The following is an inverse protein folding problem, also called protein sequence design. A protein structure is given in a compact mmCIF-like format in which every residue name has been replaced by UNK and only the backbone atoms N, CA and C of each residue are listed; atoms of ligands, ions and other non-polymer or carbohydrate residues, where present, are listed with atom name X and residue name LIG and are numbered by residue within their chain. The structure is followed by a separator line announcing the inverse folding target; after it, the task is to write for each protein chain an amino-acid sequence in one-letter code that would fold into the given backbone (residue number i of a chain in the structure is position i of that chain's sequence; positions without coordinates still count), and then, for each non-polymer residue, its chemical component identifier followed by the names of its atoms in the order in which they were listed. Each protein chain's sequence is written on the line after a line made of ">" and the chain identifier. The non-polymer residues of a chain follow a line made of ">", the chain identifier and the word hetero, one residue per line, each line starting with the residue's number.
data_IF_251094672377
#
_entry.id   IF_251094672377
#
_cell.length_a   1.000
_cell.length_b   1.000
_cell.length_c   1.000
_cell.angle_alpha   90.00
_cell.angle_beta   90.00
_cell.angle_gamma   90.00
#
_symmetry.space_group_name_H-M   'P 1'
#
loop_
_entity.id
_entity.type
_entity.pdbx_description
1 polymer ?
#
# COMPACT_ATOMS: atom_id res chain seq x y z
N UNK A 1 2.17 17.94 14.41
CA UNK A 1 1.22 18.32 13.90
C UNK A 1 1.05 18.65 12.07
N UNK A 2 -0.18 18.72 11.53
CA UNK A 2 -0.48 18.64 10.42
C UNK A 2 0.62 19.02 9.62
N UNK A 3 1.42 20.16 9.62
CA UNK A 3 1.99 21.17 8.37
C UNK A 3 3.43 19.83 8.50
N UNK A 4 4.07 19.50 9.51
CA UNK A 4 5.42 18.75 9.96
C UNK A 4 4.94 16.91 8.63
N UNK A 5 3.48 16.88 8.71
CA UNK A 5 3.74 15.47 8.17
C UNK A 5 3.10 15.63 6.84
N UNK A 6 2.99 17.10 6.46
CA UNK A 6 2.48 17.20 5.01
C UNK A 6 4.05 17.44 4.55
N UNK A 7 4.88 18.31 4.93
CA UNK A 7 6.17 18.59 4.69
C UNK A 7 7.31 17.05 4.84
N UNK A 8 6.96 16.26 5.52
CA UNK A 8 7.40 15.31 5.51
C UNK A 8 7.27 14.21 3.92
N UNK A 9 6.13 14.06 3.97
CA UNK A 9 4.71 13.78 2.63
C UNK A 9 5.49 14.22 1.24
N UNK A 10 5.62 15.61 1.51
CA UNK A 10 6.11 16.30 0.25
C UNK A 10 7.85 16.16 -0.05
N UNK A 11 8.55 15.99 1.06
CA UNK A 11 9.69 15.81 1.39
C UNK A 11 10.34 14.05 0.70
N UNK A 12 9.10 13.19 0.93
CA UNK A 12 9.52 11.65 0.35
C UNK A 12 8.75 11.57 -1.33
N UNK A 13 7.43 12.57 -1.71
CA UNK A 13 7.58 12.42 -2.51
C UNK A 13 8.56 12.87 -3.69
N UNK A 14 9.01 14.26 -3.30
CA UNK A 14 10.05 14.24 -4.11
C UNK A 14 11.40 13.62 -4.46
N UNK A 15 11.95 13.20 -3.39
CA UNK A 15 13.23 12.01 -2.93
C UNK A 15 12.58 11.05 -3.85
N UNK A 16 11.22 10.53 -3.48
CA UNK A 16 10.96 9.55 -4.64
C UNK A 16 10.50 9.54 -6.01
N UNK A 17 10.14 10.66 -6.54
CA UNK A 17 10.22 11.71 -7.80
C UNK A 17 11.36 11.56 -8.72
N UNK A 18 12.11 11.96 -7.64
CA UNK A 18 14.14 12.45 -8.19
C UNK A 18 14.82 10.88 -8.46
N UNK A 19 14.54 9.99 -7.78
CA UNK A 19 14.93 8.49 -7.90
C UNK A 19 14.35 7.75 -8.81
N UNK A 20 13.35 8.00 -8.92
CA UNK A 20 12.48 7.12 -10.80
C UNK A 20 13.32 7.90 -11.59
N UNK A 21 13.34 9.36 -12.17
CA UNK A 21 13.48 9.96 -13.07
C UNK A 21 15.13 8.88 -13.13
N UNK A 22 16.22 8.78 -12.32
CA UNK A 22 17.72 8.69 -12.03
C UNK A 22 17.63 7.14 -12.59
N UNK A 23 16.34 6.50 -12.51
CA UNK A 23 16.59 4.96 -12.47
C UNK A 23 16.15 4.96 -13.79
N UNK A 24 14.82 5.95 -14.42
CA UNK A 24 14.81 5.89 -16.15
C UNK A 24 15.85 6.08 -16.82
N UNK A 25 16.58 6.88 -16.48
CA UNK A 25 17.83 7.56 -17.03
C UNK A 25 18.62 6.21 -17.53
N UNK A 26 18.99 5.75 -16.19
CA UNK A 26 19.88 4.69 -16.19
C UNK A 26 19.60 3.34 -16.42
N UNK A 27 18.67 3.07 -16.40
CA UNK A 27 17.52 1.84 -17.19
C UNK A 27 17.93 1.95 -18.72
N UNK A 28 17.73 3.51 -19.22
CA UNK A 28 17.48 4.25 -20.61
C UNK A 28 19.28 3.82 -21.21
N UNK A 29 19.98 4.05 -20.52
CA UNK A 29 21.66 4.46 -20.80
C UNK A 29 21.89 2.48 -20.89
N UNK A 30 22.13 1.97 -19.62
CA UNK A 30 22.20 0.51 -19.61
C UNK A 30 21.96 -0.26 -20.58
N UNK A 31 20.50 -0.04 -21.33
CA UNK A 31 19.61 -0.83 -21.92
C UNK A 31 18.92 -2.30 -21.07
N UNK A 32 18.91 -1.75 -19.59
CA UNK A 32 18.61 -2.84 -18.90
C UNK A 32 17.03 -2.41 -18.55
N UNK A 33 16.02 -3.27 -18.76
CA UNK A 33 15.24 -3.20 -17.92
C UNK A 33 14.39 -3.50 -16.47
N UNK A 34 15.70 -4.32 -15.94
CA UNK A 34 15.28 -4.95 -14.05
C UNK A 34 16.61 -3.95 -13.32
N UNK A 35 16.05 -4.25 -12.09
CA UNK A 35 16.34 -3.19 -11.39
C UNK A 35 17.70 -3.58 -10.80
N UNK A 36 17.74 -5.29 -10.92
CA UNK A 36 19.39 -5.44 -10.75
C UNK A 36 20.35 -5.56 -11.58
N UNK A 37 19.61 -5.38 -13.15
CA UNK A 37 20.62 -5.41 -14.07
C UNK A 37 21.28 -4.14 -14.59
N UNK A 38 20.41 -3.16 -14.32
CA UNK A 38 20.55 -1.64 -13.96
C UNK A 38 21.93 -1.01 -12.80
N UNK A 39 21.46 -1.72 -11.88
CA UNK A 39 22.61 -2.10 -10.51
C UNK A 39 24.01 -2.56 -11.18
N UNK A 40 23.55 -4.19 -11.79
CA UNK A 40 24.68 -4.79 -12.17
C UNK A 40 25.65 -3.47 -13.03
N UNK A 41 25.12 -2.93 -14.04
CA UNK A 41 25.66 -1.94 -14.99
C UNK A 41 26.36 -1.00 -14.68
N UNK A 42 25.57 -0.52 -13.43
CA UNK A 42 25.94 0.78 -12.76
C UNK A 42 27.25 1.03 -11.12
N UNK A 43 27.22 -0.24 -10.77
CA UNK A 43 27.93 -0.83 -9.36
C UNK A 43 28.89 -2.00 -9.97
N UNK A 44 28.32 -3.16 -10.74
CA UNK A 44 29.02 -4.42 -11.05
C UNK A 44 28.39 -5.50 -10.04
N UNK A 45 28.65 -6.43 -9.92
CA UNK A 45 27.97 -7.74 -9.51
C UNK A 45 28.04 -7.52 -7.97
N UNK A 46 28.34 -6.70 -7.25
CA UNK A 46 28.17 -6.97 -5.83
C UNK A 46 26.75 -5.56 -5.77
N UNK A 47 26.63 -4.66 -6.26
CA UNK A 47 26.11 -3.33 -6.35
C UNK A 47 24.46 -4.50 -6.84
N UNK A 48 24.89 -5.79 -7.78
CA UNK A 48 23.24 -6.52 -8.37
C UNK A 48 22.80 -6.74 -6.85
N UNK A 49 23.89 -8.02 -6.56
CA UNK A 49 23.75 -7.97 -4.92
C UNK A 49 22.69 -7.82 -3.81
N UNK A 50 23.03 -6.53 -3.97
CA UNK A 50 22.75 -5.77 -2.37
C UNK A 50 21.39 -5.19 -3.13
N UNK A 51 20.87 -4.75 -4.58
CA UNK A 51 19.44 -4.19 -4.77
C UNK A 51 18.92 -5.47 -4.70
N UNK A 52 19.32 -6.92 -4.82
CA UNK A 52 18.58 -8.13 -4.86
C UNK A 52 17.84 -8.20 -3.85
N UNK A 53 18.75 -8.54 -2.78
CA UNK A 53 18.55 -8.33 -1.28
C UNK A 53 17.43 -7.50 -0.58
N UNK A 54 17.68 -6.33 -0.91
CA UNK A 54 17.13 -4.99 -0.53
C UNK A 54 15.31 -5.25 -1.47
N UNK A 55 15.27 -5.98 -2.69
CA UNK A 55 14.29 -5.62 -3.35
C UNK A 55 13.55 -7.12 -2.44
N UNK A 56 13.86 -8.11 -2.21
CA UNK A 56 13.78 -8.90 -1.53
C UNK A 56 12.84 -8.75 0.32
N UNK A 57 13.52 -8.25 0.57
CA UNK A 57 13.62 -7.65 2.43
C UNK A 57 12.33 -6.71 1.85
N UNK A 58 12.20 -5.85 1.38
CA UNK A 58 11.23 -5.08 0.50
C UNK A 58 9.71 -6.02 0.40
N UNK A 59 9.90 -6.95 -0.50
CA UNK A 59 9.01 -7.43 -1.00
C UNK A 59 8.44 -8.96 0.69
N UNK A 60 9.41 -9.03 1.14
CA UNK A 60 8.74 -9.53 2.66
C UNK A 60 8.09 -8.47 3.39
N UNK A 61 8.58 -7.85 3.97
CA UNK A 61 8.21 -6.76 4.59
C UNK A 61 6.57 -6.41 3.99
N UNK A 62 6.14 -6.03 2.57
CA UNK A 62 5.26 -5.99 1.74
C UNK A 62 4.05 -6.83 2.45
N UNK A 63 4.56 -8.16 2.21
CA UNK A 63 3.87 -9.76 2.62
C UNK A 63 3.38 -9.33 3.85
N UNK A 64 3.99 -9.22 5.07
CA UNK A 64 3.94 -9.13 6.44
C UNK A 64 2.54 -7.80 6.38
N UNK A 65 3.19 -6.84 6.07
CA UNK A 65 2.14 -5.27 6.24
C UNK A 65 0.53 -5.75 5.53
N UNK A 66 0.45 -6.37 4.40
CA UNK A 66 -0.96 -7.28 3.65
C UNK A 66 -1.54 -7.83 4.37
N UNK A 67 -0.38 -9.07 5.13
CA UNK A 67 -1.49 -9.95 6.22
C UNK A 67 -1.77 -8.86 7.27
N UNK A 68 -0.79 -8.35 7.73
CA UNK A 68 -1.52 -7.64 9.18
C UNK A 68 -2.51 -6.68 8.78
N UNK A 69 -2.78 -5.92 7.77
CA UNK A 69 -3.89 -5.02 7.29
C UNK A 69 -4.93 -5.94 7.03
N UNK A 70 -5.16 -6.93 6.36
CA UNK A 70 -5.95 -7.76 6.35
C UNK A 70 -6.51 -8.66 7.54
N UNK A 71 -5.57 -9.17 7.96
CA UNK A 71 -6.08 -9.63 9.66
C UNK A 71 -6.80 -8.32 10.89
N UNK A 72 -6.57 -6.82 10.17
CA UNK A 72 -7.05 -6.04 11.34
C UNK A 72 -8.67 -6.00 10.43
N UNK A 73 -8.39 -5.28 8.97
CA UNK A 73 -10.02 -5.57 8.41
C UNK A 73 -10.72 -6.59 8.88
N UNK A 74 -10.15 -7.83 8.32
CA UNK A 74 -11.15 -8.89 9.20
C UNK A 74 -11.59 -9.15 10.72
N UNK A 75 -10.67 -8.98 11.24
CA UNK A 75 -10.83 -8.58 12.67
C UNK A 75 -12.16 -7.82 12.99
N UNK A 76 -12.17 -6.54 12.68
CA UNK A 76 -13.13 -5.38 12.82
C UNK A 76 -14.56 -5.93 12.00
N UNK A 77 -14.73 -6.83 11.11
CA UNK A 77 -15.93 -7.55 10.57
C UNK A 77 -16.56 -8.88 11.16
N UNK A 78 -14.79 -9.56 11.85
CA UNK A 78 -15.34 -10.66 12.50
C UNK A 78 -16.17 -10.36 13.94
N UNK A 79 -15.98 -9.20 14.67
CA UNK A 79 -16.52 -9.09 15.79
C UNK A 79 -18.28 -7.97 15.30
N UNK A 80 -18.35 -7.45 14.13
CA UNK A 80 -19.88 -7.54 14.28
C UNK A 80 -20.63 -8.41 13.39
N UNK A 81 -20.47 -9.62 13.01
CA UNK A 81 -20.93 -11.11 12.47
C UNK A 81 -21.25 -11.81 13.69
N UNK A 82 -19.27 -12.43 14.59
CA UNK A 82 -20.08 -13.43 15.35
C UNK A 82 -20.25 -12.88 16.89
N UNK A 83 -21.78 -13.00 17.58
CA UNK A 83 -22.13 -13.20 18.78
C UNK A 83 -21.39 -13.24 19.92
N UNK A 84 -21.50 -12.49 20.80
CA UNK A 84 -20.24 -12.31 22.32
C UNK A 84 -20.24 -13.83 22.89
N UNK A 85 -19.49 -14.99 22.75
CA UNK A 85 -19.05 -16.07 23.57
C UNK A 85 -18.63 -17.25 22.57
N UNK A 86 -18.08 -16.68 21.44
CA UNK A 86 -17.54 -17.39 20.45
C UNK A 86 -16.24 -16.94 20.22
N UNK A 87 -15.25 -16.81 21.08
CA UNK A 87 -13.84 -15.53 20.45
C UNK A 87 -12.86 -16.91 19.74
N UNK A 88 -12.70 -16.44 18.87
CA UNK A 88 -11.84 -17.51 17.61
C UNK A 88 -10.32 -16.90 17.95
N UNK A 89 -9.53 -17.82 18.62
CA UNK A 89 -8.26 -17.26 19.11
C UNK A 89 -7.82 -16.68 18.11
N UNK A 90 -6.77 -15.44 18.36
CA UNK A 90 -6.04 -14.80 17.20
C UNK A 90 -5.06 -15.56 16.02
N UNK A 91 -4.75 -16.84 16.63
CA UNK A 91 -4.35 -17.84 15.88
C UNK A 91 -5.16 -18.35 14.73
N UNK A 92 -6.21 -18.42 15.29
CA UNK A 92 -7.16 -19.04 13.55
C UNK A 92 -7.53 -17.70 12.66
N UNK A 93 -7.59 -16.56 13.36
CA UNK A 93 -7.73 -15.45 12.42
C UNK A 93 -6.76 -15.30 11.74
N UNK A 94 -5.04 -15.41 12.28
CA UNK A 94 -4.29 -15.12 10.95
C UNK A 94 -4.01 -16.37 10.32
N UNK A 95 -4.50 -17.93 10.66
CA UNK A 95 -4.49 -18.90 9.94
C UNK A 95 -5.57 -18.30 9.17
N UNK A 96 -6.70 -18.11 9.26
CA UNK A 96 -7.80 -17.90 8.22
C UNK A 96 -7.46 -17.13 6.99
N UNK A 97 -6.73 -15.69 7.66
CA UNK A 97 -6.23 -14.74 6.56
C UNK A 97 -4.84 -14.98 5.36
N UNK A 98 -4.33 -15.80 6.06
CA UNK A 98 -2.88 -16.47 5.06
C UNK A 98 -3.61 -17.53 4.41
N UNK A 99 -4.68 -18.32 4.67
CA UNK A 99 -4.76 -19.55 3.93
C UNK A 99 -6.00 -19.29 2.94
N UNK A 100 -7.42 -17.92 3.61
CA UNK A 100 -8.13 -17.58 2.28
C UNK A 100 -8.02 -16.34 2.02
N UNK A 101 -6.92 -15.73 2.30
CA UNK A 101 -6.63 -14.33 1.19
C UNK A 101 -5.25 -14.71 0.43
N UNK A 102 -4.37 -14.90 1.48
CA UNK A 102 -3.18 -14.75 0.59
C UNK A 102 -2.65 -16.17 -0.54
N UNK A 103 -3.68 -17.37 -0.31
CA UNK A 103 -3.37 -17.94 -0.99
C UNK A 103 -4.05 -18.13 -2.31
N UNK A 104 -5.45 -17.76 -1.96
CA UNK A 104 -6.51 -17.39 -3.50
C UNK A 104 -6.14 -16.19 -3.96
N UNK A 105 -5.42 -15.32 -3.70
CA UNK A 105 -4.85 -14.32 -4.18
C UNK A 105 -3.66 -14.49 -5.17
N UNK A 106 -2.44 -15.77 -4.97
CA UNK A 106 -1.81 -16.48 -5.13
C UNK A 106 -2.20 -17.27 -6.39
N UNK A 107 -3.40 -17.45 -6.25
CA UNK A 107 -3.88 -18.78 -7.52
C UNK A 107 -4.71 -17.97 -8.63
N UNK A 108 -5.45 -17.07 -7.78
CA UNK A 108 -6.34 -15.92 -9.30
C UNK A 108 -5.14 -15.09 -10.36
N UNK A 109 -4.12 -14.77 -9.48
CA UNK A 109 -2.97 -13.89 -10.14
C UNK A 109 -2.27 -14.49 -11.07
N UNK A 110 -2.31 -15.81 -11.00
CA UNK A 110 -1.39 -16.36 -12.01
C UNK A 110 -1.48 -15.96 -13.60
N UNK A 111 -2.15 -15.11 -13.83
CA UNK A 111 -2.11 -14.85 -15.42
C UNK A 111 -2.22 -13.17 -15.14
N UNK A 112 -1.01 -12.62 -16.04
CA UNK A 112 -1.27 -11.48 -16.42
C UNK A 112 -2.36 -10.58 -16.68
N UNK A 113 -3.59 -11.18 -16.91
CA UNK A 113 -4.89 -9.91 -17.68
C UNK A 113 -5.45 -10.09 -16.39
N UNK A 114 -5.29 -11.45 -15.44
CA UNK A 114 -6.38 -11.21 -14.21
C UNK A 114 -5.50 -9.89 -13.27
N UNK A 115 -4.72 -9.84 -13.19
CA UNK A 115 -3.56 -9.39 -12.39
C UNK A 115 -4.41 -7.98 -12.46
N UNK A 116 -3.82 -7.70 -13.99
CA UNK A 116 -4.40 -5.93 -13.94
C UNK A 116 -5.76 -5.75 -14.10
N UNK A 117 -6.66 -6.79 -14.18
CA UNK A 117 -8.36 -6.56 -13.77
C UNK A 117 -8.26 -6.32 -12.24
N UNK A 118 -7.52 -6.93 -11.83
CA UNK A 118 -7.60 -7.17 -10.11
C UNK A 118 -7.11 -5.23 -9.69
N UNK A 119 -5.70 -4.76 -10.44
CA UNK A 119 -5.35 -3.89 -9.88
C UNK A 119 -6.37 -2.82 -10.20
N UNK A 120 -6.96 -3.00 -11.28
CA UNK A 120 -8.35 -1.64 -11.68
C UNK A 120 -9.28 -1.52 -10.60
N UNK A 121 -9.69 -2.88 -9.88
CA UNK A 121 -10.57 -2.57 -9.23
C UNK A 121 -9.92 -1.79 -7.44
N UNK A 122 -9.12 -2.57 -7.43
CA UNK A 122 -8.37 -2.34 -6.20
C UNK A 122 -8.12 -0.75 -6.83
N UNK A 123 -7.54 0.20 -7.93
CA UNK A 123 -7.68 1.25 -7.81
C UNK A 123 -8.64 2.21 -7.64
N UNK A 124 -9.77 1.53 -8.08
CA UNK A 124 -11.32 2.02 -8.14
C UNK A 124 -12.01 2.43 -6.96
N UNK A 125 -11.75 0.99 -5.22
CA UNK A 125 -12.04 1.14 -4.50
C UNK A 125 -11.10 2.31 -3.45
N UNK A 126 -10.22 2.19 -3.93
CA UNK A 126 -8.82 3.52 -3.13
C UNK A 126 -9.11 4.69 -3.54
N UNK A 127 -9.77 5.26 -5.12
CA UNK A 127 -10.95 6.18 -5.56
C UNK A 127 -11.76 6.87 -4.97
N UNK A 128 -13.00 5.67 -4.49
CA UNK A 128 -14.32 5.49 -3.39
C UNK A 128 -13.77 6.22 -2.69
N UNK A 129 -12.98 5.21 -1.72
CA UNK A 129 -12.53 5.93 -0.05
C UNK A 129 -12.23 7.30 -0.11
N UNK A 130 -11.22 7.42 -1.45
CA UNK A 130 -10.78 8.84 -1.42
C UNK A 130 -11.76 10.20 -1.60
N UNK A 131 -12.68 9.52 -2.16
CA UNK A 131 -13.67 10.64 -2.38
C UNK A 131 -14.71 10.51 -0.85
N UNK A 132 -15.14 9.30 -0.21
CA UNK A 132 -16.10 9.40 0.57
C UNK A 132 -15.42 10.80 1.83
N UNK A 133 -13.95 9.74 2.01
CA UNK A 133 -12.88 10.76 2.92
C UNK A 133 -13.21 12.30 2.92
N UNK A 134 -12.96 12.58 1.65
CA UNK A 134 -12.93 13.72 0.92
C UNK A 134 -14.70 14.57 1.57
N UNK A 135 -15.68 13.78 1.01
CA UNK A 135 -16.86 13.96 1.39
C UNK A 135 -17.72 14.41 2.61
N UNK A 136 -16.78 13.99 3.27
CA UNK A 136 -16.49 13.35 5.45
C UNK A 136 -16.19 15.10 5.79
N UNK A 137 -15.03 14.99 4.68
CA UNK A 137 -14.30 16.19 5.65
C UNK A 137 -14.79 17.71 4.67
N UNK A 138 -15.74 17.57 3.62
CA UNK A 138 -16.26 18.89 3.60
C UNK A 138 -17.55 19.03 4.06
N UNK A 139 -17.80 17.95 4.61
CA UNK A 139 -19.45 18.12 5.46
C UNK A 139 -19.04 18.63 6.66
N UNK A 140 -17.55 18.03 7.62
CA UNK A 140 -17.18 18.78 9.09
C UNK A 140 -16.51 19.89 8.75
N UNK A 141 -16.26 20.62 7.44
CA UNK A 141 -15.52 22.12 7.41
C UNK A 141 -16.84 22.58 7.09
N UNK A 142 -18.08 22.59 6.83
CA UNK A 142 -19.15 23.20 6.47
C UNK A 142 -19.97 23.24 7.74
N UNK A 143 -20.16 22.37 8.65
CA UNK A 143 -20.51 21.80 9.95
C UNK A 143 -19.58 23.17 11.08
N UNK A 144 -18.41 23.43 11.03
CA UNK A 144 -17.66 24.47 11.38
C UNK A 144 -17.32 26.23 10.92
N UNK A 145 -18.05 26.27 9.44
CA UNK A 145 -18.34 27.44 8.69
C UNK A 145 -19.82 27.90 9.55
N UNK A 146 -20.99 26.79 9.59
CA UNK A 146 -21.80 27.39 10.70
C UNK A 146 -21.90 28.04 11.43
N UNK A 147 -21.00 27.86 13.04
CA UNK A 147 -20.95 27.62 13.88
C UNK A 147 -20.00 29.20 14.36
N UNK A 148 -19.34 29.68 13.06
CA UNK A 148 -18.74 30.92 12.94
C UNK A 148 -19.21 32.26 12.92
N UNK A 149 -20.54 32.72 12.05
CA UNK A 149 -21.04 33.99 12.21
C UNK A 149 -22.51 33.79 12.85
N UNK A 150 -23.40 35.28 12.87
CA UNK A 150 -22.37 36.35 13.44
C UNK A 150 -23.46 36.67 14.86
N UNK A 151 -22.79 36.82 15.82
CA UNK A 151 -22.97 36.64 17.30
C UNK A 151 -21.97 36.67 18.72
N UNK A 152 -21.19 37.72 18.95
CA UNK A 152 -19.72 37.84 20.10
C UNK A 152 -19.00 38.81 19.48
#
# INVERSE_FOLDING_TARGET
>A
GYAQAAALTLAVALAAAASMQLLLRTAHACGRATYEGVAEAALGPAGRRSVELTVLLLQFGMLVACLNTAADALGGVATSVVPAGAEPGREAVLLSVGVLVVLPMCVVLRTTERAAKASAVAVGVVAALAFAVAAVAADVRLGLDGERGPGG
#
